data_IF_817498221450
#
_entry.id   IF_817498221450
#
_cell.length_a   1.000
_cell.length_b   1.000
_cell.length_c   1.000
_cell.angle_alpha   90.00
_cell.angle_beta   90.00
_cell.angle_gamma   90.00
#
_symmetry.space_group_name_H-M   'P 1'
#
loop_
_entity.id
_entity.type
_entity.pdbx_description
1 polymer ?
#
# COMPACT_ATOMS: atom_id res chain seq x y z
N UNK A 1 6.25 7.99 -21.05
CA UNK A 1 5.12 7.03 -20.82
C UNK A 1 3.88 7.53 -21.53
N UNK A 2 2.63 7.15 -21.77
CA UNK A 2 1.39 7.72 -22.26
C UNK A 2 0.49 7.99 -20.63
N UNK A 3 0.81 9.02 -19.87
CA UNK A 3 0.37 8.58 -18.90
C UNK A 3 -1.42 9.32 -19.16
N UNK A 4 -2.04 9.90 -19.89
CA UNK A 4 -3.18 10.00 -19.83
C UNK A 4 -3.87 8.22 -20.31
N UNK A 5 -3.33 7.44 -21.18
CA UNK A 5 -3.62 6.25 -21.60
C UNK A 5 -3.60 5.39 -20.80
N UNK A 6 -2.85 5.66 -19.24
CA UNK A 6 -2.76 4.44 -18.63
C UNK A 6 -3.30 5.29 -17.35
N UNK A 7 -3.95 6.31 -17.19
CA UNK A 7 -4.61 6.91 -16.42
C UNK A 7 -6.29 6.31 -16.64
N UNK A 8 -6.54 6.34 -17.66
CA UNK A 8 -7.88 5.73 -18.66
C UNK A 8 -7.88 4.04 -18.45
N UNK A 9 -6.74 3.58 -18.50
CA UNK A 9 -7.09 1.91 -18.01
C UNK A 9 -7.36 1.54 -16.48
N UNK A 10 -6.56 2.36 -15.70
CA UNK A 10 -6.69 2.54 -14.34
C UNK A 10 -7.93 2.73 -14.00
N UNK A 11 -8.88 3.77 -14.16
CA UNK A 11 -9.89 4.51 -14.54
C UNK A 11 -10.79 3.53 -14.22
N UNK A 12 -10.89 2.90 -15.72
CA UNK A 12 -11.82 1.37 -16.00
C UNK A 12 -11.25 0.18 -14.86
N UNK A 13 -9.92 0.10 -14.57
CA UNK A 13 -9.79 -1.12 -13.57
C UNK A 13 -10.67 -1.10 -12.32
N UNK A 14 -10.53 0.82 -11.92
CA UNK A 14 -11.29 1.23 -10.39
C UNK A 14 -12.81 0.79 -10.43
N UNK A 15 -12.99 1.12 -11.76
CA UNK A 15 -14.34 1.19 -12.10
C UNK A 15 -15.43 -0.74 -11.63
N UNK A 16 -14.34 -1.45 -12.35
CA UNK A 16 -14.72 -2.98 -12.33
C UNK A 16 -13.84 -3.41 -10.70
N UNK A 17 -13.10 -2.66 -10.25
CA UNK A 17 -13.20 -2.91 -8.97
C UNK A 17 -14.48 -2.90 -8.00
N UNK A 18 -14.98 -1.75 -8.10
CA UNK A 18 -16.03 -1.08 -7.28
C UNK A 18 -17.41 -2.01 -7.67
N UNK A 19 -17.41 -2.79 -8.73
CA UNK A 19 -18.73 -3.81 -8.24
C UNK A 19 -18.71 -5.01 -7.79
N UNK A 20 -19.84 -5.47 -7.24
CA UNK A 20 -20.20 -6.46 -5.47
C UNK A 20 -19.70 -7.73 -6.23
N UNK A 21 -19.77 -8.27 -7.53
CA UNK A 21 -19.70 -8.94 -8.22
C UNK A 21 -18.87 -8.93 -9.30
N UNK A 22 -17.36 -9.27 -9.47
CA UNK A 22 -16.41 -9.07 -10.56
C UNK A 22 -17.25 -9.65 -11.66
N UNK A 23 -17.27 -9.10 -12.92
CA UNK A 23 -17.46 -9.15 -13.96
C UNK A 23 -16.29 -9.84 -14.38
N UNK A 24 -16.14 -11.00 -14.62
CA UNK A 24 -14.82 -12.04 -15.25
C UNK A 24 -14.92 -11.65 -16.77
N UNK A 25 -16.11 -11.87 -17.41
CA UNK A 25 -15.90 -11.28 -18.79
C UNK A 25 -15.41 -10.30 -19.31
N UNK A 26 -15.62 -9.09 -18.87
CA UNK A 26 -15.18 -7.33 -18.66
C UNK A 26 -13.99 -7.43 -18.60
N UNK A 27 -13.47 -7.82 -17.23
CA UNK A 27 -12.12 -8.09 -16.90
C UNK A 27 -11.21 -9.19 -17.40
N UNK A 28 -11.85 -9.92 -18.14
CA UNK A 28 -10.72 -10.89 -19.52
C UNK A 28 -10.91 -10.03 -20.69
N UNK A 29 -11.89 -9.32 -21.11
CA UNK A 29 -12.27 -8.60 -22.37
C UNK A 29 -11.07 -7.20 -21.94
N UNK A 30 -11.15 -6.48 -20.79
CA UNK A 30 -9.87 -5.44 -20.90
C UNK A 30 -8.66 -5.74 -20.66
N UNK A 31 -8.05 -7.22 -20.35
CA UNK A 31 -7.00 -7.72 -20.52
C UNK A 31 -6.52 -7.51 -21.72
N UNK A 32 -7.84 -7.82 -22.68
CA UNK A 32 -7.28 -8.47 -24.16
C UNK A 32 -6.76 -7.13 -24.99
N UNK A 33 -7.84 -6.10 -24.59
CA UNK A 33 -7.91 -4.79 -25.07
C UNK A 33 -6.18 -4.42 -24.57
N UNK A 34 -5.72 -4.34 -23.44
CA UNK A 34 -4.45 -3.55 -23.17
C UNK A 34 -3.27 -4.34 -23.87
N UNK A 35 -3.73 -5.67 -24.37
CA UNK A 35 -2.75 -6.59 -24.88
C UNK A 35 -2.64 -6.09 -26.24
N UNK A 36 -3.93 -5.57 -26.79
CA UNK A 36 -4.17 -5.27 -28.59
C UNK A 36 -3.54 -4.03 -28.42
N UNK A 37 -3.87 -3.02 -27.63
CA UNK A 37 -3.29 -1.23 -27.85
C UNK A 37 -2.27 -1.11 -28.21
N UNK A 38 -2.14 -0.81 -29.64
CA UNK A 38 -0.91 -0.58 -30.03
C UNK A 38 -0.19 1.14 -29.83
N UNK A 39 -0.82 1.61 -29.09
CA UNK A 39 -0.44 3.27 -28.01
C UNK A 39 -0.03 3.11 -27.16
N UNK A 40 -0.19 1.83 -26.40
CA UNK A 40 0.81 1.42 -25.66
C UNK A 40 2.18 0.67 -25.88
N UNK A 41 2.88 1.40 -25.40
CA UNK A 41 4.70 0.77 -25.25
C UNK A 41 4.79 -0.66 -24.41
N UNK A 42 5.40 -1.76 -24.58
CA UNK A 42 5.34 -3.12 -23.99
C UNK A 42 5.77 -3.20 -22.39
N UNK A 43 6.13 -1.63 -21.87
CA UNK A 43 6.48 -1.68 -20.83
C UNK A 43 4.96 -1.07 -19.94
N UNK A 44 4.28 -0.19 -20.35
CA UNK A 44 2.95 0.02 -20.07
C UNK A 44 2.27 -1.12 -20.20
N UNK A 45 1.82 -1.48 -21.05
CA UNK A 45 1.25 -3.05 -21.30
C UNK A 45 1.29 -3.72 -20.29
N UNK A 46 2.84 -3.82 -19.66
CA UNK A 46 3.46 -5.14 -18.67
C UNK A 46 2.81 -4.52 -17.49
N UNK A 47 2.95 -2.75 -17.22
CA UNK A 47 2.34 -2.42 -15.93
C UNK A 47 0.97 -2.80 -15.81
N UNK A 48 0.24 -2.30 -16.90
CA UNK A 48 -1.34 -2.59 -16.77
C UNK A 48 -2.00 -4.15 -16.65
N UNK A 49 -0.83 -4.94 -16.98
CA UNK A 49 -1.07 -6.69 -17.04
C UNK A 49 -0.66 -6.73 -15.42
N UNK A 50 0.03 -6.30 -14.81
CA UNK A 50 0.17 -6.72 -13.55
C UNK A 50 -0.53 -5.66 -12.58
N UNK A 51 -0.80 -4.67 -12.61
CA UNK A 51 -1.96 -4.03 -11.84
C UNK A 51 -3.04 -4.27 -11.73
N UNK A 52 -3.60 -4.92 -13.21
CA UNK A 52 -4.93 -6.00 -13.60
C UNK A 52 -4.85 -6.84 -12.56
N UNK A 53 -3.68 -7.98 -12.57
CA UNK A 53 -3.47 -9.36 -12.46
C UNK A 53 -3.19 -8.93 -10.62
N UNK A 54 -3.08 -7.55 -9.83
CA UNK A 54 -3.03 -7.78 -8.83
C UNK A 54 -4.19 -7.61 -7.97
N UNK A 55 -5.15 -6.66 -8.56
CA UNK A 55 -6.51 -6.23 -8.45
C UNK A 55 -7.83 -7.13 -8.37
N UNK A 56 -7.27 -7.96 -9.45
CA UNK A 56 -8.46 -9.30 -9.83
C UNK A 56 -7.49 -10.91 -9.84
N UNK A 57 -6.73 -11.11 -8.53
CA UNK A 57 -6.06 -11.96 -8.31
C UNK A 57 -6.89 -13.70 -8.81
N UNK A 58 -8.13 -13.48 -8.55
CA UNK A 58 -8.97 -14.82 -8.38
C UNK A 58 -9.47 -14.91 -10.18
N UNK A 59 -9.48 -13.99 -10.70
CA UNK A 59 -9.75 -13.72 -11.81
C UNK A 59 -8.32 -14.16 -13.20
N UNK A 60 -7.80 -13.53 -12.74
CA UNK A 60 -6.07 -13.36 -13.43
C UNK A 60 -5.27 -14.38 -13.05
N UNK A 61 -5.57 -15.29 -12.78
CA UNK A 61 -4.60 -16.16 -11.95
C UNK A 61 -3.52 -17.03 -12.87
N UNK A 62 -3.65 -16.09 -14.26
CA UNK A 62 -2.48 -16.31 -15.44
C UNK A 62 -1.67 -15.18 -15.55
N UNK A 63 -1.73 -14.37 -14.97
CA UNK A 63 -0.48 -13.61 -14.95
C UNK A 63 -0.02 -13.03 -13.74
N UNK A 64 1.38 -13.33 -14.24
CA UNK A 64 2.42 -13.56 -12.94
C UNK A 64 2.57 -11.84 -13.15
N UNK A 65 2.03 -10.86 -12.02
CA UNK A 65 2.29 -9.97 -11.59
C UNK A 65 3.87 -9.21 -11.22
N UNK A 66 4.50 -10.13 -10.53
CA UNK A 66 5.56 -10.08 -10.05
C UNK A 66 6.92 -9.98 -11.10
N UNK A 67 6.76 -10.86 -11.75
CA UNK A 67 7.31 -11.04 -13.25
C UNK A 67 7.31 -9.89 -13.99
N UNK A 68 5.63 -9.39 -13.95
CA UNK A 68 5.53 -8.74 -15.16
C UNK A 68 6.11 -6.81 -14.21
N UNK A 69 6.31 -6.91 -12.83
CA UNK A 69 6.96 -5.51 -12.48
C UNK A 69 8.17 -5.64 -12.55
N UNK A 70 8.85 -6.83 -12.28
CA UNK A 70 9.94 -6.83 -12.80
C UNK A 70 11.20 -6.53 -13.44
N UNK A 71 9.88 -6.96 -14.56
CA UNK A 71 10.66 -7.05 -16.22
C UNK A 71 10.38 -5.31 -16.51
N UNK A 72 9.70 -4.37 -16.05
CA UNK A 72 9.55 -2.94 -15.89
C UNK A 72 11.03 -2.50 -15.18
N UNK A 73 11.00 -2.79 -13.76
CA UNK A 73 12.34 -2.54 -13.14
C UNK A 73 13.90 -2.99 -13.41
N UNK A 74 13.53 -4.22 -14.48
CA UNK A 74 15.18 -3.90 -15.04
C UNK A 74 15.35 -3.66 -15.92
N UNK A 75 14.78 -2.97 -16.52
CA UNK A 75 14.46 -1.57 -17.81
C UNK A 75 15.34 -0.31 -16.48
N UNK A 76 14.04 -0.09 -16.02
CA UNK A 76 13.85 1.55 -15.29
C UNK A 76 13.95 0.94 -13.86
N UNK A 77 14.64 1.01 -12.98
CA UNK A 77 14.61 0.46 -11.20
C UNK A 77 14.31 1.27 -10.62
N UNK A 78 14.13 2.60 -10.82
CA UNK A 78 13.52 3.57 -10.56
C UNK A 78 12.44 3.84 -10.68
N UNK A 79 11.76 2.83 -11.57
CA UNK A 79 10.19 3.39 -12.31
C UNK A 79 8.91 3.42 -10.70
N UNK A 80 8.68 4.72 -10.03
CA UNK A 80 7.75 4.80 -8.80
C UNK A 80 6.35 3.79 -8.92
N UNK A 81 5.59 3.67 -9.68
CA UNK A 81 4.57 2.89 -9.55
C UNK A 81 4.82 1.01 -9.28
N UNK A 82 6.00 0.79 -10.54
CA UNK A 82 6.64 -0.55 -10.65
C UNK A 82 6.91 -1.49 -8.76
N UNK A 83 7.66 -0.41 -8.50
CA UNK A 83 8.23 -0.63 -7.26
C UNK A 83 7.53 -0.63 -6.09
N UNK A 84 6.22 0.30 -6.43
CA UNK A 84 4.99 0.33 -5.74
C UNK A 84 3.70 -0.65 -5.78
N UNK A 85 3.69 -0.66 -6.72
CA UNK A 85 3.04 -2.32 -6.73
C UNK A 85 3.49 -3.73 -6.54
N UNK A 86 5.07 -3.87 -6.61
CA UNK A 86 5.60 -5.45 -6.50
C UNK A 86 5.76 -5.10 -4.75
N UNK A 87 5.86 -3.89 -4.31
CA UNK A 87 6.61 -3.67 -2.89
C UNK A 87 4.95 -4.23 -2.35
N UNK A 88 3.56 -3.83 -2.69
CA UNK A 88 2.01 -4.32 -2.33
C UNK A 88 1.88 -5.93 -2.01
N UNK A 89 2.04 -6.86 -3.61
CA UNK A 89 2.29 -7.66 -3.65
C UNK A 89 3.45 -8.65 -2.97
N UNK A 90 4.45 -8.38 -2.80
CA UNK A 90 5.59 -8.50 -1.87
C UNK A 90 5.18 -8.87 -0.13
N UNK A 91 4.37 -7.55 0.10
CA UNK A 91 3.60 -7.55 1.43
C UNK A 91 2.79 -8.24 1.40
N UNK A 92 1.85 -8.73 0.84
CA UNK A 92 0.48 -9.35 1.11
C UNK A 92 1.28 -11.09 1.02
N UNK A 93 2.39 -11.40 0.71
CA UNK A 93 2.63 -12.87 0.85
C UNK A 93 4.06 -12.99 1.78
N UNK A 94 3.91 -11.87 2.24
CA UNK A 94 5.14 -11.65 3.77
C UNK A 94 6.28 -11.70 3.43
N UNK A 95 6.67 -11.11 2.15
CA UNK A 95 7.80 -11.15 2.17
C UNK A 95 8.18 -9.70 2.45
N UNK A 96 8.58 -9.23 3.63
CA UNK A 96 8.24 -7.95 3.77
C UNK A 96 9.95 -7.33 3.85
N UNK A 97 11.40 -8.12 3.69
CA UNK A 97 12.76 -7.38 3.48
C UNK A 97 12.20 -6.94 1.81
N UNK A 98 11.68 -8.52 0.66
CA UNK A 98 11.30 -7.28 -0.65
C UNK A 98 10.89 -6.23 -0.51
N UNK A 99 9.64 -6.05 0.06
CA UNK A 99 8.32 -5.17 0.24
C UNK A 99 9.28 -3.54 0.47
N UNK A 100 9.93 -3.98 1.84
CA UNK A 100 10.34 -2.81 2.24
C UNK A 100 11.34 -2.04 1.06
N UNK A 101 12.23 -2.80 0.77
CA UNK A 101 13.33 -2.08 -0.01
C UNK A 101 12.65 -1.42 -1.69
N UNK A 102 11.50 -2.43 -2.19
CA UNK A 102 10.75 -1.56 -3.26
C UNK A 102 9.91 -0.06 -2.83
N UNK A 103 9.73 -0.07 -1.52
CA UNK A 103 9.01 0.90 -1.22
C UNK A 103 9.85 2.15 -0.54
N UNK A 104 10.93 1.79 -0.03
CA UNK A 104 12.25 2.81 0.29
C UNK A 104 12.56 3.37 -1.11
N UNK A 105 12.63 2.59 -2.41
CA UNK A 105 12.84 3.20 -4.02
C UNK A 105 11.85 4.53 -4.51
N UNK A 106 10.53 4.46 -4.17
CA UNK A 106 10.19 5.40 -4.80
C UNK A 106 10.30 6.56 -4.06
N UNK A 107 9.97 8.07 -4.98
CA UNK A 107 10.47 8.92 -4.63
C UNK A 107 9.13 9.78 -4.58
N UNK A 108 8.98 9.99 -3.50
CA UNK A 108 8.06 10.07 -3.07
C UNK A 108 7.52 12.10 -3.16
N UNK A 109 8.68 13.08 -3.26
CA UNK A 109 7.75 13.57 -4.25
C UNK A 109 6.90 14.30 -4.96
N UNK A 110 6.61 14.15 -6.28
CA UNK A 110 5.74 13.98 -6.99
C UNK A 110 4.56 13.48 -6.30
N UNK A 111 4.36 12.77 -5.28
CA UNK A 111 2.85 11.82 -4.43
C UNK A 111 2.44 13.05 -3.93
N UNK A 112 0.85 12.86 -3.74
CA UNK A 112 0.30 13.34 -2.69
C UNK A 112 0.49 13.17 -1.12
N UNK A 113 0.42 13.92 -0.37
CA UNK A 113 0.57 13.71 0.95
C UNK A 113 0.22 12.68 1.63
N UNK A 114 -1.27 12.32 1.52
CA UNK A 114 -1.85 11.04 1.61
C UNK A 114 -0.95 9.67 0.87
N UNK A 115 -0.31 9.43 -0.29
CA UNK A 115 0.14 8.70 -0.60
C UNK A 115 1.53 8.62 0.16
N UNK A 116 2.28 9.39 -0.03
CA UNK A 116 3.19 9.46 0.90
C UNK A 116 3.54 8.74 2.48
N UNK A 117 2.15 9.08 3.11
CA UNK A 117 1.89 8.51 4.74
C UNK A 117 1.66 7.41 4.15
N UNK A 118 1.23 6.75 3.49
CA UNK A 118 0.39 5.21 3.21
C UNK A 118 1.89 4.68 2.86
N UNK A 119 2.57 4.75 1.68
CA UNK A 119 3.92 4.24 1.85
C UNK A 119 5.24 4.32 2.92
N UNK A 120 5.15 4.99 3.83
CA UNK A 120 5.90 5.27 4.93
C UNK A 120 5.34 4.56 5.85
N UNK A 121 3.75 4.47 6.01
CA UNK A 121 3.07 3.46 7.07
C UNK A 121 2.97 1.92 6.50
N UNK A 122 3.00 1.66 5.19
CA UNK A 122 4.20 0.44 4.76
C UNK A 122 5.20 0.17 4.94
N UNK A 123 5.63 0.98 4.99
CA UNK A 123 7.53 0.36 5.94
C UNK A 123 7.66 0.59 7.18
N UNK A 124 6.79 1.04 7.87
CA UNK A 124 6.94 0.79 9.69
C UNK A 124 5.96 -0.42 9.51
N UNK A 125 5.03 -1.11 8.45
CA UNK A 125 4.85 -2.13 9.20
C UNK A 125 5.68 -3.29 8.79
N UNK A 126 6.40 -3.38 7.38
CA UNK A 126 7.50 -4.01 7.00
C UNK A 126 8.70 -4.12 8.45
N UNK A 127 9.30 -3.03 8.89
CA UNK A 127 9.69 -3.05 9.90
C UNK A 127 9.37 -3.60 11.38
N UNK A 128 8.16 -3.76 11.49
CA UNK A 128 7.50 -4.68 12.28
C UNK A 128 7.48 -6.10 12.70
N UNK A 129 7.15 -6.68 11.30
CA UNK A 129 7.31 -7.48 10.76
C UNK A 129 8.90 -8.40 10.72
N UNK A 130 9.69 -7.56 10.40
CA UNK A 130 11.29 -8.02 10.73
C UNK A 130 11.69 -7.56 11.93
N UNK A 131 10.68 -7.23 12.88
CA UNK A 131 11.49 -6.97 14.29
C UNK A 131 12.42 -5.95 14.63
N UNK A 132 12.17 -4.65 13.96
CA UNK A 132 13.10 -3.64 13.86
C UNK A 132 12.63 -3.07 14.42
N UNK A 133 12.28 -2.56 15.71
CA UNK A 133 11.21 -1.96 16.52
C UNK A 133 11.81 -0.53 16.85
N UNK A 134 13.36 -0.46 16.35
CA UNK A 134 13.51 0.99 17.16
C UNK A 134 13.00 1.66 15.55
N UNK A 135 13.50 1.19 14.42
CA UNK A 135 13.53 1.76 13.29
C UNK A 135 11.90 1.77 12.88
N UNK A 136 10.62 0.96 13.63
CA UNK A 136 9.56 1.45 13.26
C UNK A 136 9.01 2.61 14.05
N UNK A 137 9.32 2.71 15.17
CA UNK A 137 9.22 3.80 16.33
C UNK A 137 10.01 5.24 15.71
N UNK A 138 10.69 5.03 15.07
CA UNK A 138 11.72 6.54 14.70
C UNK A 138 10.41 6.56 13.35
N UNK A 139 9.96 5.86 12.56
CA UNK A 139 9.04 6.46 11.27
C UNK A 139 7.84 6.51 11.91
N UNK A 140 7.31 6.08 12.67
CA UNK A 140 5.55 5.64 12.96
C UNK A 140 5.33 6.66 13.66
N UNK A 141 6.14 7.98 14.39
CA UNK A 141 5.75 9.33 14.95
C UNK A 141 5.28 10.00 14.47
N UNK A 142 6.45 10.37 13.05
CA UNK A 142 6.43 11.13 12.65
C UNK A 142 5.59 10.85 11.28
N UNK A 143 5.10 9.41 10.59
CA UNK A 143 3.89 9.52 10.13
C UNK A 143 2.61 9.82 10.61
N UNK A 144 2.29 9.40 11.79
CA UNK A 144 1.16 9.93 12.53
C UNK A 144 1.10 11.11 12.60
N UNK A 145 2.19 11.86 12.80
CA UNK A 145 2.20 13.46 12.65
C UNK A 145 1.77 13.75 11.45
N UNK A 146 2.03 13.36 10.80
CA UNK A 146 1.69 13.99 9.48
C UNK A 146 0.42 13.58 8.66
N UNK A 147 -0.28 12.61 8.94
CA UNK A 147 -1.81 12.30 8.81
C UNK A 147 -2.57 13.31 9.93
N UNK A 148 -2.28 13.91 11.25
CA UNK A 148 -2.80 14.68 11.74
C UNK A 148 -2.65 16.26 10.88
N UNK A 149 -1.82 16.19 10.18
CA UNK A 149 -1.61 17.52 9.17
C UNK A 149 -2.44 17.44 7.78
N UNK A 150 -3.18 16.61 7.65
CA UNK A 150 -3.87 16.49 6.22
C UNK A 150 -5.18 17.41 6.40
N UNK A 151 -5.82 17.86 5.71
CA UNK A 151 -6.77 18.95 5.81
C UNK A 151 -8.14 18.45 5.08
N UNK A 152 -8.25 17.51 4.99
CA UNK A 152 -9.55 16.61 4.74
C UNK A 152 -9.50 15.00 5.11
N UNK A 153 -10.93 15.09 5.27
CA UNK A 153 -11.01 13.13 5.77
C UNK A 153 -11.31 12.53 4.41
N UNK A 154 -11.29 12.64 3.77
CA UNK A 154 -11.45 12.21 2.21
C UNK A 154 -9.90 11.51 1.54
N UNK A 155 -8.73 12.74 1.71
CA UNK A 155 -7.38 12.17 1.77
C UNK A 155 -6.73 11.88 3.29
N UNK A 156 -7.66 10.23 3.65
CA UNK A 156 -6.58 9.56 4.65
C UNK A 156 -7.39 7.99 3.98
N UNK A 157 -5.81 7.66 3.48
CA UNK A 157 -5.98 6.14 3.46
C UNK A 157 -5.94 5.26 4.72
N UNK A 158 -7.09 4.33 4.92
CA UNK A 158 -7.27 3.94 6.40
C UNK A 158 -5.98 2.88 6.44
N UNK A 159 -5.85 3.23 8.13
CA UNK A 159 -4.10 2.28 8.19
C UNK A 159 -4.36 0.75 8.72
N UNK A 160 -5.04 0.16 7.97
CA UNK A 160 -5.63 -1.49 7.72
C UNK A 160 -4.28 -2.07 8.54
N UNK A 161 -3.29 -2.16 7.63
CA UNK A 161 -2.10 -2.78 7.65
C UNK A 161 -0.93 -2.70 9.15
N UNK A 162 -1.37 -1.09 9.54
CA UNK A 162 -0.77 -0.03 10.56
C UNK A 162 -1.46 -1.63 11.69
N UNK A 163 -2.70 -0.98 11.84
CA UNK A 163 -3.54 -1.60 12.58
C UNK A 163 -3.22 -3.04 13.13
N UNK A 164 -3.38 -3.72 11.98
CA UNK A 164 -2.82 -5.52 11.77
C UNK A 164 -1.15 -5.53 12.62
N UNK A 165 -0.52 -5.09 12.10
CA UNK A 165 0.82 -5.25 12.70
C UNK A 165 1.52 -4.62 13.79
N UNK A 166 0.36 -3.70 14.01
CA UNK A 166 0.18 -3.14 15.77
C UNK A 166 -0.27 -4.40 17.15
N UNK A 167 -1.53 -4.99 16.07
CA UNK A 167 -2.55 -5.64 16.98
C UNK A 167 -1.40 -7.10 17.71
N UNK A 168 -0.25 -7.42 16.06
CA UNK A 168 0.64 -8.35 16.01
C UNK A 168 1.74 -8.82 17.02
N UNK A 169 2.19 -7.20 17.27
CA UNK A 169 3.58 -7.22 17.29
C UNK A 169 3.34 -6.20 19.07
N UNK A 170 2.20 -5.74 19.66
CA UNK A 170 2.57 -4.45 20.32
C UNK A 170 3.37 -5.13 21.87
N UNK A 171 3.23 -6.08 22.35
CA UNK A 171 4.15 -6.63 23.38
C UNK A 171 5.45 -6.62 23.24
N UNK A 172 6.00 -7.22 22.22
CA UNK A 172 7.21 -7.10 21.74
C UNK A 172 8.26 -5.51 21.55
N UNK A 173 6.95 -4.84 20.65
CA UNK A 173 7.48 -3.58 20.26
C UNK A 173 7.19 -2.64 21.23
N UNK A 174 6.02 -2.44 22.65
CA UNK A 174 6.34 -1.97 23.15
C UNK A 174 7.11 -2.05 24.60
N UNK A 175 7.88 -3.81 24.60
CA UNK A 175 8.86 -3.89 25.53
C UNK A 175 9.89 -3.26 24.83
N UNK A 176 10.45 -3.12 23.66
CA UNK A 176 11.52 -2.45 23.04
C UNK A 176 11.31 -0.47 23.26
N UNK A 177 10.49 0.01 22.99
CA UNK A 177 10.55 1.44 22.71
C UNK A 177 10.00 1.82 24.44
N UNK A 178 9.35 1.39 25.18
CA UNK A 178 9.10 1.15 26.32
C UNK A 178 8.16 1.88 26.46
N UNK A 179 7.05 1.70 28.10
CA UNK A 179 5.89 2.76 27.99
C UNK A 179 5.74 3.69 28.00
N UNK A 180 6.23 4.49 28.19
CA UNK A 180 6.30 6.04 27.69
C UNK A 180 6.43 6.66 26.45
N UNK A 181 7.38 5.68 25.07
CA UNK A 181 7.02 6.14 24.01
C UNK A 181 5.57 5.30 23.44
N UNK A 182 5.77 3.87 24.06
CA UNK A 182 4.45 3.42 23.33
C UNK A 182 3.04 3.86 23.66
N UNK A 183 2.80 4.80 25.16
CA UNK A 183 1.51 5.22 25.34
C UNK A 183 1.67 7.07 24.52
N UNK A 184 2.89 7.13 24.11
CA UNK A 184 2.52 8.42 23.38
C UNK A 184 1.84 7.97 21.75
N UNK A 185 2.28 6.79 21.25
CA UNK A 185 2.27 6.66 19.87
C UNK A 185 0.97 6.28 19.62
N UNK A 186 0.58 5.33 20.83
CA UNK A 186 -0.91 4.66 21.24
C UNK A 186 -1.97 6.19 21.09
N UNK A 187 -1.61 7.29 21.95
CA UNK A 187 -2.32 7.94 22.23
C UNK A 187 -2.58 9.12 20.60
N UNK A 188 -1.50 8.79 20.22
CA UNK A 188 -1.37 10.09 18.89
C UNK A 188 -2.04 8.90 17.67
N UNK A 189 -2.22 7.63 17.52
CA UNK A 189 -2.87 6.93 16.89
C UNK A 189 -4.01 6.96 17.03
N UNK A 190 -4.38 6.68 18.33
CA UNK A 190 -5.97 6.95 18.72
C UNK A 190 -6.59 9.04 18.23
N UNK A 191 -5.98 10.01 18.26
CA UNK A 191 -6.09 11.37 17.65
C UNK A 191 -6.22 10.77 16.35
N UNK A 192 -5.75 10.34 15.55
CA UNK A 192 -5.47 10.03 13.97
C UNK A 192 -7.11 9.36 13.83
N UNK A 193 -7.16 8.44 14.46
CA UNK A 193 -8.43 7.87 14.10
C UNK A 193 -9.76 8.03 14.56
N UNK A 194 -9.61 8.74 15.87
CA UNK A 194 -10.85 10.17 15.72
C UNK A 194 -10.84 11.00 14.77
N UNK A 195 -9.88 11.48 14.34
CA UNK A 195 -10.00 12.92 13.34
C UNK A 195 -10.83 12.14 12.52
N UNK A 196 -10.53 10.98 11.77
CA UNK A 196 -10.76 10.25 10.52
C UNK A 196 -12.54 9.55 10.72
N UNK A 197 -12.93 9.32 12.14
CA UNK A 197 -14.10 8.96 12.39
C UNK A 197 -13.77 7.50 12.44
N UNK A 198 -12.74 6.80 12.60
CA UNK A 198 -12.14 5.06 12.20
C UNK A 198 -12.40 4.29 13.57
N UNK A 199 -12.97 5.02 14.85
CA UNK A 199 -12.44 4.95 15.78
C UNK A 199 -13.24 3.49 16.19
N UNK A 200 -14.99 3.18 15.86
CA UNK A 200 -15.36 2.25 15.21
C UNK A 200 -15.45 1.25 14.72
N UNK A 201 -15.00 1.46 13.77
CA UNK A 201 -14.36 0.65 12.43
C UNK A 201 -12.99 -0.13 13.06
N UNK A 202 -12.01 0.35 14.18
CA UNK A 202 -10.95 -0.15 14.36
C UNK A 202 -10.98 -0.78 15.61
N UNK A 203 -12.31 -0.89 16.34
CA UNK A 203 -12.57 -1.15 17.50
C UNK A 203 -12.12 -2.46 18.39
N UNK A 204 -11.47 -3.42 17.55
CA UNK A 204 -11.41 -4.49 18.12
C UNK A 204 -9.81 -4.56 17.78
N UNK A 205 -8.77 -3.69 17.07
CA UNK A 205 -7.37 -3.73 16.45
C UNK A 205 -6.80 -2.79 17.62
N UNK A 206 -7.85 -1.61 18.32
CA UNK A 206 -7.73 -1.01 19.52
C UNK A 206 -7.37 -1.67 20.99
N UNK A 207 -8.46 -2.57 20.66
CA UNK A 207 -8.76 -2.78 22.73
C UNK A 207 -7.37 -4.20 22.57
N UNK A 208 -6.80 -4.68 21.49
CA UNK A 208 -5.87 -5.51 21.90
C UNK A 208 -4.69 -4.73 21.90
N UNK A 209 -4.49 -3.69 21.08
CA UNK A 209 -3.03 -2.68 21.45
C UNK A 209 -3.02 -1.38 22.44
N UNK A 210 -4.43 -1.13 23.03
CA UNK A 210 -4.76 -0.20 24.28
C UNK A 210 -4.64 -1.16 25.35
N UNK A 211 -3.70 -0.35 26.11
CA UNK A 211 -3.37 -0.80 27.62
C UNK A 211 -4.81 -0.73 28.83
#
# INVERSE_FOLDING_TARGET
MNHELIETYRDLIGELEGSLEPDEAAIHGLLVEIEADANLSQVEQAFLRGYMGYHFLDVLTQVDCEAEFRGILAHDPDHDLANLYLGYQTFDIGNYATAMEQFQKINLDPHFLWSQIKIRELIVCCHLHLQQFLEAEELLCPVLRQAMELDSNDDYAHPIELLEALAEWHAEFSAVIGADAWQCDIKLLMDVLQKYDLTDTFAEQLAQISP
#
